data_IF_980994974149
#
_entry.id   IF_980994974149
#
_cell.length_a   1.000
_cell.length_b   1.000
_cell.length_c   1.000
_cell.angle_alpha   90.00
_cell.angle_beta   90.00
_cell.angle_gamma   90.00
#
_symmetry.space_group_name_H-M   'P 1'
#
loop_
_entity.id
_entity.type
_entity.pdbx_description
1 polymer ?
#
# COMPACT_ATOMS: atom_id res chain seq x y z
N UNK A 1 -4.64 23.72 6.92
CA UNK A 1 -6.19 23.06 5.82
C UNK A 1 -6.78 23.73 4.99
N UNK A 2 -7.31 24.91 4.96
CA UNK A 2 -7.74 25.89 3.72
C UNK A 2 -7.27 25.34 2.77
N UNK A 3 -5.54 26.44 2.96
CA UNK A 3 -4.54 26.34 1.72
C UNK A 3 -4.31 25.24 1.12
N UNK A 4 -4.32 23.94 1.74
CA UNK A 4 -4.23 22.62 1.00
C UNK A 4 -5.27 22.25 0.49
N UNK A 5 -6.54 22.44 0.76
CA UNK A 5 -7.84 22.35 0.02
C UNK A 5 -7.48 23.55 -1.44
N UNK A 6 -7.62 24.56 -1.08
CA UNK A 6 -7.63 26.02 -2.15
C UNK A 6 -6.24 25.37 -3.22
N UNK A 7 -5.58 24.87 -2.77
CA UNK A 7 -4.06 24.55 -3.72
C UNK A 7 -4.30 23.45 -4.31
N UNK A 8 -4.75 22.77 -3.82
CA UNK A 8 -4.71 20.97 -4.63
C UNK A 8 -5.66 21.04 -5.44
N UNK A 9 -6.79 21.82 -4.42
CA UNK A 9 -8.08 21.88 -5.44
C UNK A 9 -7.87 22.59 -6.48
N UNK A 10 -6.89 23.53 -6.96
CA UNK A 10 -6.95 24.45 -8.29
C UNK A 10 -5.67 23.36 -9.29
N UNK A 11 -5.39 22.76 -8.39
CA UNK A 11 -4.34 22.00 -9.32
C UNK A 11 -4.69 20.97 -9.65
N UNK A 12 -5.81 20.08 -9.04
CA UNK A 12 -6.66 18.75 -9.54
C UNK A 12 -8.22 19.50 -10.38
N UNK A 13 -8.51 20.49 -10.15
CA UNK A 13 -9.21 21.24 -10.97
C UNK A 13 -9.02 21.53 -12.52
N UNK A 14 -7.41 21.86 -12.39
CA UNK A 14 -7.10 22.12 -14.20
C UNK A 14 -7.24 21.18 -14.76
N UNK A 15 -6.33 20.13 -14.81
CA UNK A 15 -6.72 18.91 -15.87
C UNK A 15 -6.97 17.76 -15.80
N UNK A 16 -8.82 17.44 -15.50
CA UNK A 16 -8.94 16.39 -14.66
C UNK A 16 -8.95 15.08 -15.50
N UNK A 17 -8.44 15.04 -16.69
CA UNK A 17 -8.06 13.73 -17.69
C UNK A 17 -7.02 13.53 -16.86
N UNK A 18 -6.10 13.95 -16.33
CA UNK A 18 -4.74 13.43 -15.70
C UNK A 18 -4.74 13.98 -14.10
N UNK A 19 -5.47 13.11 -13.87
CA UNK A 19 -5.94 12.96 -12.00
C UNK A 19 -4.64 13.09 -11.50
N UNK A 20 -5.05 13.70 -10.03
CA UNK A 20 -4.25 13.90 -9.41
C UNK A 20 -3.82 13.12 -8.20
N UNK A 21 -3.09 12.37 -7.29
CA UNK A 21 -3.30 11.68 -6.49
C UNK A 21 -2.23 11.86 -4.86
N UNK A 22 -2.60 12.28 -4.10
CA UNK A 22 -2.36 13.05 -3.13
C UNK A 22 -1.48 11.79 -1.84
N UNK A 23 0.14 11.49 -1.94
CA UNK A 23 1.04 10.68 -1.19
C UNK A 23 1.02 11.50 0.17
N UNK A 24 0.29 10.78 1.24
CA UNK A 24 0.66 10.71 2.46
C UNK A 24 1.96 10.53 3.17
N UNK A 25 2.77 10.96 4.10
CA UNK A 25 3.80 10.39 4.53
C UNK A 25 4.29 11.12 5.88
N UNK A 26 4.36 10.22 6.89
CA UNK A 26 4.09 10.16 8.04
C UNK A 26 5.08 11.57 8.47
N UNK A 27 6.34 11.74 7.94
CA UNK A 27 7.53 12.43 8.20
C UNK A 27 8.65 12.62 7.31
N UNK A 28 9.22 13.14 6.86
CA UNK A 28 10.53 13.54 6.31
C UNK A 28 9.91 14.59 4.90
N UNK A 29 10.35 15.78 4.84
CA UNK A 29 11.68 16.53 5.68
C UNK A 29 11.73 16.68 6.56
N UNK A 30 10.08 17.22 6.89
CA UNK A 30 9.46 17.87 8.30
C UNK A 30 9.35 16.47 9.20
N UNK A 31 9.59 16.70 10.69
CA UNK A 31 9.12 15.85 12.06
C UNK A 31 7.93 15.28 11.74
N UNK A 32 6.96 15.85 11.34
CA UNK A 32 5.86 15.23 10.99
C UNK A 32 5.15 15.91 10.01
N UNK A 33 4.89 15.32 9.11
CA UNK A 33 3.86 16.26 7.87
C UNK A 33 2.42 16.40 8.21
N UNK A 34 1.89 17.15 7.46
CA UNK A 34 0.50 17.44 7.62
C UNK A 34 -0.06 16.69 7.33
N UNK A 35 0.13 15.96 6.32
CA UNK A 35 -0.97 14.71 5.48
C UNK A 35 0.03 13.72 5.48
N UNK A 36 -0.10 12.82 7.22
CA UNK A 36 0.30 11.83 7.64
C UNK A 36 -0.06 10.61 7.69
N UNK A 37 -1.81 10.53 7.02
CA UNK A 37 -1.84 8.96 6.62
C UNK A 37 -3.01 8.88 5.40
N UNK A 38 -3.57 7.73 4.92
CA UNK A 38 -4.76 7.65 4.12
C UNK A 38 -5.58 8.36 4.72
N UNK A 39 -6.27 7.92 5.64
CA UNK A 39 -7.28 8.48 6.71
C UNK A 39 -7.82 10.33 6.16
N UNK A 40 -6.21 10.88 6.43
CA UNK A 40 -6.49 12.69 6.79
C UNK A 40 -6.55 12.92 5.68
N UNK A 41 -5.93 12.19 4.27
CA UNK A 41 -5.66 12.03 2.75
C UNK A 41 -7.11 12.49 2.26
N UNK A 42 -8.11 11.30 2.67
CA UNK A 42 -9.09 10.86 1.93
C UNK A 42 -10.34 12.36 2.95
N UNK A 43 -10.06 12.54 3.61
CA UNK A 43 -10.95 13.94 4.54
C UNK A 43 -10.07 15.33 4.01
N UNK A 44 -9.17 15.47 3.67
CA UNK A 44 -8.44 16.44 2.45
C UNK A 44 -8.91 16.43 0.83
N UNK A 45 -9.19 15.54 0.17
CA UNK A 45 -9.63 14.99 -0.96
C UNK A 45 -11.48 14.97 -1.02
N UNK A 46 -11.57 15.21 -0.13
CA UNK A 46 -13.48 15.04 0.55
C UNK A 46 -13.79 17.04 0.63
N UNK A 47 -12.83 17.40 1.01
CA UNK A 47 -12.80 18.69 1.54
C UNK A 47 -12.48 19.24 0.21
N UNK A 48 -12.10 18.94 -0.93
CA UNK A 48 -11.30 19.83 -1.87
C UNK A 48 -12.77 19.85 -2.97
N UNK A 49 -13.25 18.38 -3.16
CA UNK A 49 -14.60 17.96 -4.10
C UNK A 49 -13.90 17.49 -5.24
N UNK A 50 -12.74 17.77 -5.52
CA UNK A 50 -12.37 17.04 -7.13
C UNK A 50 -12.77 15.86 -7.10
N UNK A 51 -13.50 15.09 -7.74
CA UNK A 51 -13.56 13.11 -7.91
C UNK A 51 -12.50 12.83 -8.53
N UNK A 52 -11.71 13.44 -9.27
CA UNK A 52 -10.39 12.77 -10.06
C UNK A 52 -9.15 12.41 -9.11
N UNK A 53 -9.51 13.19 -8.07
CA UNK A 53 -8.09 13.09 -6.73
C UNK A 53 -8.47 11.98 -6.05
N UNK A 54 -7.30 11.26 -5.68
CA UNK A 54 -6.94 10.00 -5.78
C UNK A 54 -5.90 10.26 -4.24
N UNK A 55 -5.64 9.43 -3.63
CA UNK A 55 -5.10 9.06 -2.69
C UNK A 55 -3.38 7.47 -3.54
N UNK A 56 -2.22 8.10 -3.37
CA UNK A 56 -1.13 7.26 -3.23
C UNK A 56 -0.94 6.81 -2.07
N UNK A 57 -1.21 5.37 -2.28
CA UNK A 57 -0.82 4.48 -1.00
C UNK A 57 0.59 4.01 -0.98
N UNK A 58 1.31 4.52 0.00
CA UNK A 58 3.05 3.88 -0.14
C UNK A 58 3.17 2.66 1.55
N UNK A 59 3.16 1.66 0.62
CA UNK A 59 3.55 0.37 1.47
C UNK A 59 4.36 0.81 2.77
N UNK A 60 5.68 1.52 2.44
CA UNK A 60 6.39 1.53 3.62
C UNK A 60 5.90 3.10 4.21
N UNK A 61 5.45 4.25 3.96
CA UNK A 61 4.67 5.04 4.94
C UNK A 61 3.72 4.97 5.28
N UNK A 62 2.82 3.64 5.03
CA UNK A 62 1.80 3.24 5.59
C UNK A 62 2.30 2.39 7.31
N UNK A 63 3.63 1.68 6.76
CA UNK A 63 4.18 0.72 7.79
C UNK A 63 5.27 1.61 8.67
N UNK A 64 5.90 2.17 8.54
CA UNK A 64 6.84 3.39 9.67
C UNK A 64 5.63 4.14 10.27
N UNK A 65 4.47 4.75 9.73
CA UNK A 65 3.51 5.71 10.03
C UNK A 65 2.96 4.67 11.09
N UNK A 66 3.35 3.89 11.50
CA UNK A 66 2.59 2.93 12.86
C UNK A 66 1.09 2.28 11.99
N UNK A 67 0.75 2.41 10.86
CA UNK A 67 -0.52 2.10 10.26
C UNK A 67 -0.40 0.43 9.88
N UNK A 68 -1.40 -0.17 9.95
CA UNK A 68 -1.67 -1.19 8.89
C UNK A 68 -2.38 -1.06 7.35
N UNK A 69 -0.76 -1.29 6.11
CA UNK A 69 -1.30 -1.27 5.25
C UNK A 69 -2.42 -1.44 4.14
N UNK A 70 -2.69 -2.87 4.38
CA UNK A 70 -4.12 -3.49 4.24
C UNK A 70 -5.06 -2.83 4.65
N UNK A 71 -5.56 -2.17 5.80
CA UNK A 71 -6.49 -1.25 6.32
C UNK A 71 -6.42 -0.02 5.47
N UNK A 72 -5.54 0.55 5.52
CA UNK A 72 -5.49 1.65 4.47
C UNK A 72 -6.08 1.48 2.92
N UNK A 73 -5.48 -0.13 2.42
CA UNK A 73 -6.03 0.21 1.13
C UNK A 73 -7.87 -0.19 1.45
N UNK A 74 -8.06 -1.25 2.33
CA UNK A 74 -9.66 -1.24 2.21
C UNK A 74 -10.62 0.35 2.75
N UNK A 75 -9.64 0.97 3.56
CA UNK A 75 -10.70 2.47 3.98
C UNK A 75 -10.19 2.88 2.21
N UNK A 76 -9.20 3.42 1.90
CA UNK A 76 -9.47 4.41 0.37
C UNK A 76 -10.20 3.72 -0.79
N UNK A 77 -10.23 1.93 -0.65
CA UNK A 77 -11.32 1.73 -1.83
C UNK A 77 -12.56 1.66 -0.98
N UNK A 78 -13.15 1.33 -0.26
CA UNK A 78 -14.66 1.34 0.17
C UNK A 78 -14.89 3.13 0.46
N UNK A 79 -13.72 4.39 0.42
CA UNK A 79 -14.20 5.84 -0.19
C UNK A 79 -14.52 6.11 -1.14
N UNK A 80 -14.67 4.86 -2.27
CA UNK A 80 -14.59 4.97 -3.48
C UNK A 80 -14.01 6.45 -4.33
N UNK A 81 -13.15 6.82 -3.88
CA UNK A 81 -11.94 7.25 -4.30
C UNK A 81 -10.97 6.66 -4.85
N UNK A 82 -10.25 7.26 -6.28
CA UNK A 82 -9.13 6.47 -6.84
C UNK A 82 -7.97 6.65 -5.98
N UNK A 83 -7.16 5.15 -5.93
CA UNK A 83 -5.97 5.07 -5.77
C UNK A 83 -4.56 4.51 -6.37
N UNK A 84 -3.53 4.56 -5.88
CA UNK A 84 -2.46 4.80 -7.03
C UNK A 84 -1.45 4.32 -5.92
N UNK A 85 -0.65 2.95 -6.18
CA UNK A 85 0.42 2.16 -5.03
C UNK A 85 1.51 2.20 -5.49
N UNK A 86 2.72 2.52 -4.30
CA UNK A 86 4.01 2.80 -4.18
C UNK A 86 4.40 1.27 -3.60
N UNK A 87 5.19 1.09 -3.69
CA UNK A 87 5.95 -0.28 -2.76
C UNK A 87 7.29 -0.71 -2.52
N UNK A 88 7.35 -0.75 -1.66
CA UNK A 88 8.87 -0.49 -0.51
C UNK A 88 8.68 -1.46 0.58
N UNK A 89 9.78 -1.35 1.41
CA UNK A 89 9.90 -1.77 2.41
C UNK A 89 10.96 -0.47 3.53
N UNK A 90 10.80 -1.08 5.11
CA UNK A 90 11.75 -0.42 5.72
C UNK A 90 11.71 -1.26 7.37
N UNK A 91 12.23 -0.43 8.33
CA UNK A 91 12.49 -0.88 9.66
C UNK A 91 11.25 -0.76 10.75
N UNK A 92 10.35 -0.25 9.80
CA UNK A 92 8.81 0.69 10.83
C UNK A 92 9.41 1.52 11.50
N UNK A 93 10.46 2.36 11.05
CA UNK A 93 11.27 3.61 11.87
C UNK A 93 11.28 4.78 11.12
N UNK A 94 11.76 4.48 10.12
CA UNK A 94 12.12 5.51 8.38
C UNK A 94 11.91 5.05 7.21
N UNK A 95 11.68 5.81 6.52
CA UNK A 95 11.43 5.45 5.00
C UNK A 95 12.66 5.31 4.48
N UNK A 96 12.97 4.29 4.38
CA UNK A 96 14.31 3.33 3.97
C UNK A 96 14.64 3.15 2.71
N UNK A 97 13.39 2.95 2.18
CA UNK A 97 13.20 2.65 0.70
C UNK A 97 14.10 1.29 -0.10
N UNK A 98 13.82 0.20 1.35
CA UNK A 98 14.14 -0.90 0.80
C UNK A 98 13.09 -1.71 -0.71
N UNK A 99 13.95 -2.50 -1.39
CA UNK A 99 12.27 -3.16 -2.17
C UNK A 99 11.52 -4.10 -0.71
N UNK A 100 10.30 -4.09 -1.34
CA UNK A 100 9.25 -4.84 -0.51
C UNK A 100 9.75 -6.34 0.07
N UNK A 101 8.89 -6.64 1.24
CA UNK A 101 9.03 -7.94 1.99
C UNK A 101 10.42 -8.20 2.45
N UNK A 102 11.21 -7.02 2.40
CA UNK A 102 12.28 -8.16 3.15
C UNK A 102 12.49 -8.14 4.69
N UNK A 103 11.88 -6.78 5.10
CA UNK A 103 11.35 -6.98 6.63
C UNK A 103 9.97 -7.33 6.76
N UNK A 104 8.97 -6.83 6.13
CA UNK A 104 7.83 -7.18 6.13
C UNK A 104 6.67 -8.21 5.42
N UNK A 105 6.93 -9.25 4.98
CA UNK A 105 6.91 -9.94 3.79
C UNK A 105 5.35 -10.25 4.34
N UNK A 106 5.26 -10.52 5.32
CA UNK A 106 3.58 -11.30 6.36
C UNK A 106 2.67 -9.78 5.94
N UNK A 107 2.98 -8.92 6.30
CA UNK A 107 2.13 -7.70 6.32
C UNK A 107 2.19 -7.11 4.39
N UNK A 108 2.92 -7.69 3.47
CA UNK A 108 2.97 -7.31 2.62
C UNK A 108 2.43 -8.33 1.26
N UNK A 109 2.15 -9.42 1.81
CA UNK A 109 1.67 -10.18 1.33
C UNK A 109 -0.06 -10.24 2.16
N UNK A 110 -0.34 -9.82 2.57
CA UNK A 110 -1.70 -9.55 3.38
C UNK A 110 -2.35 -7.92 2.61
N UNK A 111 -1.40 -6.84 2.59
CA UNK A 111 -1.60 -5.93 1.85
C UNK A 111 -1.79 -6.52 0.07
N UNK A 112 -1.02 -6.76 -0.56
CA UNK A 112 -1.64 -7.39 -2.01
C UNK A 112 -2.66 -8.04 -2.25
N UNK A 113 -2.82 -8.92 -0.97
CA UNK A 113 -4.65 -9.80 -1.29
C UNK A 113 -5.52 -8.63 -1.61
N UNK A 114 -5.33 -7.62 0.13
CA UNK A 114 -6.66 -6.66 -0.02
C UNK A 114 -6.46 -5.85 -1.25
N UNK A 115 -5.70 -5.17 -1.97
CA UNK A 115 -5.28 -5.16 -3.98
C UNK A 115 -5.91 -5.99 -4.57
N UNK A 116 -6.14 -7.02 -4.28
CA UNK A 116 -6.45 -8.19 -5.20
C UNK A 116 -8.21 -8.30 -5.09
N UNK A 117 -8.20 -8.38 -3.66
CA UNK A 117 -10.08 -8.43 -3.16
C UNK A 117 -10.46 -7.47 -4.02
N UNK A 118 -10.09 -6.00 -3.75
CA UNK A 118 -10.55 -4.92 -4.20
C UNK A 118 -10.88 -4.08 -5.76
N UNK A 119 -9.83 -5.07 -6.59
CA UNK A 119 -9.99 -5.44 -7.97
C UNK A 119 -8.85 -4.68 -8.56
N UNK A 120 -7.87 -4.36 -8.41
CA UNK A 120 -7.00 -2.99 -8.93
C UNK A 120 -6.45 -4.01 -9.50
N UNK A 121 -6.16 -2.76 -10.77
CA UNK A 121 -5.57 -3.85 -12.16
C UNK A 121 -4.84 -2.58 -12.78
N UNK A 122 -3.96 -1.60 -11.75
CA UNK A 122 -3.12 -0.66 -12.18
C UNK A 122 -2.05 -1.22 -12.22
N UNK A 123 -0.62 -0.55 -11.97
CA UNK A 123 0.10 -0.52 -11.63
C UNK A 123 1.21 -0.50 -9.60
N UNK A 124 1.79 -1.29 -9.64
CA UNK A 124 2.57 -1.14 -8.78
C UNK A 124 3.43 -0.79 -8.60
N UNK A 125 3.90 0.61 -8.25
CA UNK A 125 5.27 1.17 -8.76
C UNK A 125 6.31 0.73 -7.45
N UNK A 126 7.49 0.72 -7.77
CA UNK A 126 8.56 0.32 -7.21
C UNK A 126 9.35 1.80 -6.90
N UNK A 127 8.67 2.13 -5.58
CA UNK A 127 9.16 3.34 -5.22
C UNK A 127 10.86 3.13 -3.37
N UNK A 128 11.46 2.62 -4.89
CA UNK A 128 12.57 2.46 -4.11
C UNK A 128 14.06 2.87 -3.90
N UNK A 129 15.21 3.21 -2.87
CA UNK A 129 15.92 3.49 -3.43
C UNK A 129 17.22 2.95 -2.69
N UNK A 130 18.27 2.10 -4.41
CA UNK A 130 18.93 1.14 -3.81
C UNK A 130 20.50 2.55 -3.65
N UNK A 131 20.65 3.40 -2.75
CA UNK A 131 21.70 3.93 -2.90
C UNK A 131 23.39 3.70 -2.57
N UNK A 132 23.13 1.85 -2.88
CA UNK A 132 24.52 1.44 -2.43
C UNK A 132 24.85 -0.33 -2.78
N UNK A 133 23.50 -0.55 -3.52
CA UNK A 133 23.84 -1.69 -3.74
C UNK A 133 23.42 -1.79 -5.81
N UNK A 134 23.40 -3.10 -6.36
CA UNK A 134 23.20 -3.06 -7.55
C UNK A 134 21.43 -2.83 -7.78
N UNK A 135 21.56 -1.48 -8.32
CA UNK A 135 20.48 -1.05 -8.86
C UNK A 135 19.38 -1.94 -9.50
N UNK A 136 19.71 -2.54 -10.51
CA UNK A 136 19.35 -3.51 -11.33
C UNK A 136 18.51 -4.65 -10.78
N UNK A 137 20.18 -5.44 -10.29
CA UNK A 137 19.38 -6.51 -8.87
C UNK A 137 18.69 -6.00 -8.20
N UNK A 138 18.35 -5.16 -7.52
CA UNK A 138 17.32 -5.12 -6.05
C UNK A 138 16.04 -4.57 -7.42
N UNK A 139 16.29 -3.33 -8.01
CA UNK A 139 14.50 -3.90 -8.95
C UNK A 139 14.03 -5.32 -9.63
N UNK A 140 14.91 -6.21 -9.92
CA UNK A 140 14.79 -7.21 -10.56
C UNK A 140 13.95 -7.92 -9.29
N UNK A 141 14.93 -8.19 -7.92
CA UNK A 141 14.41 -8.70 -7.10
C UNK A 141 12.55 -8.09 -6.52
N UNK A 142 12.53 -6.95 -6.36
CA UNK A 142 11.15 -6.07 -6.03
C UNK A 142 10.00 -6.59 -6.84
N UNK A 143 10.48 -6.85 -8.43
CA UNK A 143 9.22 -7.66 -9.09
C UNK A 143 9.23 -8.96 -8.93
N UNK A 144 10.69 -9.44 -8.91
CA UNK A 144 10.47 -10.89 -8.71
C UNK A 144 9.30 -11.55 -7.50
N UNK A 145 9.74 -10.93 -6.44
CA UNK A 145 9.10 -11.49 -4.76
C UNK A 145 7.55 -10.95 -5.20
N UNK A 146 7.37 -9.51 -5.90
CA UNK A 146 5.76 -9.00 -5.91
C UNK A 146 5.18 -9.85 -6.98
N UNK A 147 5.98 -10.33 -7.94
CA UNK A 147 5.01 -10.98 -8.79
C UNK A 147 4.48 -12.73 -8.40
N UNK A 148 5.45 -13.04 -7.47
CA UNK A 148 5.44 -14.66 -6.92
C UNK A 148 4.75 -14.72 -5.69
N UNK A 149 4.28 -13.13 -5.14
CA UNK A 149 3.59 -13.65 -3.89
C UNK A 149 2.54 -12.90 -4.91
N UNK A 150 1.92 -12.25 -5.28
CA UNK A 150 1.24 -11.98 -6.61
C UNK A 150 0.26 -13.09 -7.10
N UNK A 151 0.97 -14.40 -7.32
CA UNK A 151 0.73 -15.49 -7.91
C UNK A 151 -0.21 -16.44 -6.98
N UNK A 152 0.75 -16.49 -6.02
CA UNK A 152 0.89 -17.49 -4.80
C UNK A 152 -0.56 -17.13 -3.83
N UNK A 153 -0.97 -15.70 -3.74
CA UNK A 153 -2.56 -15.07 -3.47
C UNK A 153 -3.77 -15.86 -3.87
N UNK A 154 -3.41 -16.06 -5.45
CA UNK A 154 -4.38 -16.90 -6.59
C UNK A 154 -4.40 -18.72 -6.04
N UNK A 155 -3.28 -18.88 -5.65
CA UNK A 155 -3.54 -20.67 -5.24
C UNK A 155 -3.74 -20.66 -4.02
N UNK A 156 -3.51 -19.49 -2.68
CA UNK A 156 -3.78 -19.66 -1.68
C UNK A 156 -5.39 -19.97 -1.66
N UNK A 157 -5.94 -18.97 -2.58
CA UNK A 157 -7.81 -18.88 -2.56
C UNK A 157 -8.26 -19.86 -3.02
N UNK A 158 -7.51 -20.22 -4.05
CA UNK A 158 -8.26 -21.76 -4.76
C UNK A 158 -8.07 -22.75 -3.42
N UNK A 159 -6.90 -22.82 -2.20
CA UNK A 159 -7.57 -24.06 -1.58
C UNK A 159 -8.07 -23.08 -0.54
N UNK A 160 -8.48 -22.43 -0.48
CA UNK A 160 -9.74 -21.51 0.58
C UNK A 160 -9.86 -21.12 1.33
N UNK A 161 -7.82 -20.14 1.45
CA UNK A 161 -8.25 -19.12 1.98
C UNK A 161 -8.53 -18.19 2.25
N UNK A 162 -10.00 -18.17 1.54
CA UNK A 162 -10.88 -17.02 1.72
C UNK A 162 -12.01 -17.34 2.76
N UNK A 163 -12.33 -18.49 3.31
CA UNK A 163 -13.22 -19.46 3.84
C UNK A 163 -12.90 -19.76 5.65
N UNK A 164 -11.37 -19.05 5.46
CA UNK A 164 -10.95 -18.92 6.88
C UNK A 164 -11.05 -17.42 7.52
N UNK A 165 -11.20 -16.47 6.63
CA UNK A 165 -11.41 -15.57 7.17
C UNK A 165 -13.14 -15.14 7.76
N UNK A 166 -13.61 -14.63 8.89
CA UNK A 166 -14.85 -14.20 10.18
C UNK A 166 -14.93 -15.52 10.80
N UNK A 167 -14.26 -16.74 10.83
CA UNK A 167 -14.14 -17.80 11.57
C UNK A 167 -13.55 -17.60 12.97
N UNK A 168 -13.66 -17.97 14.18
CA UNK A 168 -13.29 -17.78 15.00
C UNK A 168 -12.05 -18.29 15.33
N UNK A 169 -11.51 -18.89 14.59
CA UNK A 169 -9.92 -20.22 14.84
C UNK A 169 -9.28 -19.37 13.74
N UNK A 170 -8.56 -17.93 14.99
CA UNK A 170 -7.22 -17.25 14.54
C UNK A 170 -6.43 -18.66 14.14
N UNK A 171 -5.97 -19.75 14.97
CA UNK A 171 -5.33 -20.58 14.62
C UNK A 171 -5.29 -21.55 13.50
N UNK A 172 -6.18 -21.88 12.80
CA UNK A 172 -6.45 -22.49 11.75
C UNK A 172 -6.00 -21.33 10.31
N UNK A 173 -6.19 -20.20 10.48
CA UNK A 173 -5.23 -19.38 9.38
C UNK A 173 -4.36 -19.59 9.68
N UNK A 174 -3.44 -19.45 10.61
CA UNK A 174 -1.95 -19.61 10.83
C UNK A 174 -1.36 -21.06 10.73
N UNK A 175 -2.10 -22.16 10.65
CA UNK A 175 -1.51 -23.20 10.34
C UNK A 175 -1.89 -23.57 8.47
N UNK A 176 -2.52 -22.52 8.18
CA UNK A 176 -2.57 -22.16 6.91
C UNK A 176 -1.24 -21.74 5.96
N UNK A 177 -1.07 -20.71 6.70
CA UNK A 177 -0.27 -19.48 6.31
C UNK A 177 1.06 -20.33 6.54
N UNK A 178 1.53 -20.98 7.91
CA UNK A 178 2.82 -22.00 7.94
C UNK A 178 2.74 -22.80 6.68
N UNK A 179 1.82 -24.00 5.79
CA UNK A 179 1.81 -24.97 5.42
C UNK A 179 1.77 -24.22 3.56
N UNK A 180 1.55 -23.28 3.54
CA UNK A 180 0.93 -22.89 2.28
C UNK A 180 1.47 -21.99 1.49
N UNK A 181 1.72 -20.63 2.86
CA UNK A 181 2.67 -19.36 2.44
C UNK A 181 4.38 -19.41 2.42
N UNK A 182 4.13 -20.19 4.13
CA UNK A 182 5.54 -20.61 4.50
C UNK A 182 6.16 -21.63 3.67
N UNK A 183 5.40 -22.64 3.86
CA UNK A 183 5.30 -23.96 3.24
C UNK A 183 6.50 -24.91 4.20
N UNK A 184 5.85 -24.40 5.33
CA UNK A 184 6.64 -25.42 6.51
C UNK A 184 5.84 -26.57 6.84
N UNK A 185 6.13 -27.12 6.09
CA UNK A 185 5.24 -28.54 5.80
C UNK A 185 6.27 -29.83 7.35
#
# INVERSE_FOLDING_TARGET
WKRLIETFGEAGAYKRNIPLFIEYKPSETRGTCYIESAAKTLLLIKDIGVKEMGVTIDFGHSTYGGFTPAAEVALVAESGHPYYIHINDNDAKWDWDYFCGTKHFLSYAEFLYYLKRYGYKDFLTSDTSPTRWDIKGTFEANNRITKKLWRLLDELDAKGFKKLFGGEDYLAIWKFLEEELFGLK
#
